data_IF_313685963292
#
_entry.id   IF_313685963292
#
_cell.length_a   1.000
_cell.length_b   1.000
_cell.length_c   1.000
_cell.angle_alpha   90.00
_cell.angle_beta   90.00
_cell.angle_gamma   90.00
#
_symmetry.space_group_name_H-M   'P 1'
#
loop_
_entity.id
_entity.type
_entity.pdbx_description
1 polymer ?
#
# COMPACT_ATOMS: atom_id res chain seq x y z
N UNK A 1 -7.47 0.05 9.45
CA UNK A 1 -8.76 0.92 7.98
C UNK A 1 -8.02 0.99 6.58
N UNK A 2 -8.93 0.86 5.86
CA UNK A 2 -8.15 1.05 4.30
C UNK A 2 -9.19 1.86 3.85
N UNK A 3 -8.33 2.41 2.90
CA UNK A 3 -9.43 4.03 2.52
C UNK A 3 -8.41 3.75 1.09
N UNK A 4 -10.01 3.78 0.26
CA UNK A 4 -9.97 4.16 -1.34
C UNK A 4 -10.41 5.70 -1.59
N UNK A 5 -9.33 5.94 -2.46
CA UNK A 5 -9.83 7.84 -2.72
C UNK A 5 -11.54 7.80 -3.69
N UNK A 6 -11.86 8.52 -3.33
CA UNK A 6 -13.18 8.25 -3.51
C UNK A 6 -14.52 9.01 -2.44
N UNK A 7 -15.98 8.89 -2.50
CA UNK A 7 -16.94 9.80 -1.86
C UNK A 7 -17.01 8.56 -0.64
N UNK A 8 -16.61 7.41 -0.92
CA UNK A 8 -16.77 5.89 0.02
C UNK A 8 -16.08 5.03 0.05
N UNK A 9 -15.76 4.09 1.54
CA UNK A 9 -15.03 3.11 0.78
C UNK A 9 -15.96 1.72 0.24
N UNK A 10 -15.26 0.48 0.32
CA UNK A 10 -15.48 -0.41 -0.82
C UNK A 10 -15.33 -1.55 -0.07
N UNK A 11 -16.54 -2.20 0.44
CA UNK A 11 -16.59 -3.43 1.97
C UNK A 11 -17.06 -4.86 1.16
N UNK A 12 -17.12 -5.10 -0.29
CA UNK A 12 -17.26 -6.30 -0.84
C UNK A 12 -16.73 -6.38 -2.06
N UNK A 13 -16.39 -7.34 -2.76
CA UNK A 13 -15.64 -8.06 -3.76
C UNK A 13 -16.54 -7.70 -4.86
N UNK A 14 -17.81 -7.57 -4.45
CA UNK A 14 -18.89 -7.14 -5.47
C UNK A 14 -18.83 -5.84 -5.62
N UNK A 15 -18.51 -4.83 -5.16
CA UNK A 15 -18.22 -3.66 -4.78
C UNK A 15 -16.78 -3.28 -5.60
N UNK A 16 -16.20 -4.10 -5.39
CA UNK A 16 -15.07 -3.59 -6.03
C UNK A 16 -14.44 -3.86 -7.29
N UNK A 17 -15.75 -5.14 -8.13
CA UNK A 17 -15.23 -5.36 -9.04
C UNK A 17 -15.86 -4.51 -10.65
N UNK A 18 -16.56 -3.62 -10.25
CA UNK A 18 -16.54 -2.25 -11.56
C UNK A 18 -15.23 -1.69 -11.60
N UNK A 19 -14.61 -1.48 -10.64
CA UNK A 19 -13.60 -0.12 -10.40
C UNK A 19 -12.31 -0.78 -11.62
N UNK A 20 -12.38 -2.00 -12.11
CA UNK A 20 -11.49 -2.47 -12.97
C UNK A 20 -12.15 -1.75 -14.38
N UNK A 21 -13.14 -2.49 -15.04
CA UNK A 21 -13.83 -2.29 -16.04
C UNK A 21 -14.13 -0.66 -16.08
N UNK A 22 -14.51 -0.13 -15.38
CA UNK A 22 -15.11 1.28 -15.70
C UNK A 22 -13.99 2.57 -15.14
N UNK A 23 -13.06 1.98 -14.55
CA UNK A 23 -12.02 3.30 -14.55
C UNK A 23 -12.08 4.22 -13.01
N UNK A 24 -12.84 3.09 -12.05
CA UNK A 24 -13.59 4.26 -11.33
C UNK A 24 -12.96 5.58 -10.38
N UNK A 25 -11.56 4.74 -9.84
CA UNK A 25 -11.17 5.54 -8.94
C UNK A 25 -9.54 5.96 -9.59
N UNK A 26 -8.77 7.62 -9.67
CA UNK A 26 -7.54 7.54 -9.88
C UNK A 26 -6.19 7.17 -9.29
N UNK A 27 -6.80 6.96 -7.75
CA UNK A 27 -5.86 6.57 -6.87
C UNK A 27 -6.25 5.09 -5.43
N UNK A 28 -5.40 4.55 -5.31
CA UNK A 28 -6.37 3.29 -4.18
C UNK A 28 -5.06 3.40 -3.37
N UNK A 29 -5.61 3.57 -1.80
CA UNK A 29 -4.40 3.64 -0.74
C UNK A 29 -5.00 2.93 0.14
N UNK A 30 -3.80 1.88 0.27
CA UNK A 30 -4.13 0.87 1.61
C UNK A 30 -3.38 1.60 3.09
N UNK A 31 -4.08 1.87 3.62
CA UNK A 31 -3.96 2.30 5.03
C UNK A 31 -4.63 1.74 6.26
N UNK A 32 -4.30 1.32 6.98
CA UNK A 32 -2.74 0.59 7.05
C UNK A 32 -2.36 -0.70 5.91
N UNK A 33 -1.46 -1.09 5.73
CA UNK A 33 -1.12 -2.13 5.11
C UNK A 33 0.00 -3.26 5.72
N UNK A 34 -0.83 -4.25 6.11
CA UNK A 34 -0.44 -5.09 7.05
C UNK A 34 0.83 -6.15 6.01
N UNK A 35 1.21 -6.85 7.04
CA UNK A 35 1.99 -8.21 6.48
C UNK A 35 1.76 -8.99 5.72
N UNK A 36 0.07 -9.37 6.08
CA UNK A 36 -0.95 -10.21 5.69
C UNK A 36 -0.95 -9.73 3.81
N UNK A 37 -1.44 -8.34 4.01
CA UNK A 37 -1.61 -7.82 2.46
C UNK A 37 -0.55 -7.59 1.80
N UNK A 38 0.14 -7.39 2.34
CA UNK A 38 1.38 -7.35 1.73
C UNK A 38 1.86 -8.49 0.84
N UNK A 39 1.88 -9.69 1.80
CA UNK A 39 1.99 -11.02 1.43
C UNK A 39 1.02 -11.58 0.06
N UNK A 40 0.01 -11.06 0.54
CA UNK A 40 -1.42 -11.72 -0.75
C UNK A 40 -1.15 -10.65 -2.02
N UNK A 41 -0.73 -9.26 -1.57
CA UNK A 41 -0.21 -8.09 -2.90
C UNK A 41 0.67 -9.09 -3.90
N UNK A 42 1.83 -9.41 -2.91
CA UNK A 42 2.35 -9.44 -3.54
C UNK A 42 2.62 -11.03 -4.77
N UNK A 43 1.65 -12.07 -3.88
CA UNK A 43 1.00 -13.51 -4.20
C UNK A 43 0.16 -13.89 -5.54
N UNK A 44 -0.04 -12.01 -5.77
CA UNK A 44 -1.21 -12.08 -6.49
C UNK A 44 -2.88 -12.90 -6.06
N UNK A 45 -2.57 -12.89 -4.86
CA UNK A 45 -4.52 -13.44 -4.35
C UNK A 45 -5.09 -12.01 -4.22
N UNK A 46 -6.53 -12.47 -4.53
CA UNK A 46 -7.70 -11.41 -4.69
C UNK A 46 -9.27 -11.85 -3.84
N UNK A 47 -8.92 -12.07 -2.43
CA UNK A 47 -9.70 -13.04 -1.73
C UNK A 47 -10.27 -11.78 -0.78
N UNK A 48 -10.02 -10.48 -0.91
CA UNK A 48 -10.74 -9.59 -0.27
C UNK A 48 -10.90 -8.28 -1.12
N UNK A 49 -12.14 -7.36 -0.50
CA UNK A 49 -12.44 -6.31 -1.56
C UNK A 49 -11.02 -5.20 -1.72
N UNK A 50 -10.04 -5.18 -0.38
CA UNK A 50 -8.82 -4.39 -1.00
C UNK A 50 -8.05 -4.86 -2.11
N UNK A 51 -8.43 -6.21 -1.94
CA UNK A 51 -6.80 -6.64 -2.79
C UNK A 51 -7.51 -7.01 -4.46
N UNK A 52 -8.87 -7.06 -4.85
CA UNK A 52 -9.53 -7.02 -5.79
C UNK A 52 -9.38 -5.65 -6.26
N UNK A 53 -9.72 -4.72 -5.43
CA UNK A 53 -9.66 -3.43 -6.18
C UNK A 53 -7.89 -2.89 -6.52
N UNK A 54 -6.90 -3.52 -5.58
CA UNK A 54 -5.23 -3.24 -6.18
C UNK A 54 -5.50 -3.89 -7.54
N UNK A 55 -6.18 -5.14 -7.92
CA UNK A 55 -5.95 -5.74 -8.83
C UNK A 55 -6.39 -5.10 -9.88
N UNK A 56 -7.60 -4.64 -9.65
CA UNK A 56 -8.15 -3.45 -10.75
C UNK A 56 -7.42 -2.20 -11.15
N UNK A 57 -6.63 -2.02 -10.12
CA UNK A 57 -5.79 -0.16 -10.26
C UNK A 57 -4.32 -0.92 -10.85
N UNK A 58 -4.32 -2.32 -11.12
CA UNK A 58 -3.10 -2.68 -11.84
C UNK A 58 -2.86 -3.11 -13.29
N UNK A 59 -4.95 -3.69 -13.63
CA UNK A 59 -4.80 -3.69 -14.82
C UNK A 59 -4.98 -1.93 -15.42
N UNK A 60 -5.59 -1.24 -14.57
CA UNK A 60 -5.66 -0.41 -15.66
C UNK A 60 -4.69 0.66 -15.85
N UNK A 61 -3.35 0.22 -15.01
CA UNK A 61 -2.01 1.48 -14.63
C UNK A 61 -2.30 2.36 -13.82
N UNK A 62 -2.62 2.21 -12.84
CA UNK A 62 -3.33 3.79 -12.10
C UNK A 62 -2.43 3.12 -10.54
N UNK A 63 -1.87 4.08 -9.94
CA UNK A 63 -1.25 4.00 -8.92
C UNK A 63 -1.54 3.53 -7.23
N UNK A 64 -1.27 2.83 -6.83
CA UNK A 64 -1.67 1.84 -5.46
C UNK A 64 -0.45 2.61 -4.21
N UNK A 65 -1.32 3.50 -3.23
CA UNK A 65 0.16 3.71 -2.18
C UNK A 65 -0.51 2.96 -1.47
N UNK A 66 0.78 2.31 -0.71
CA UNK A 66 0.47 1.12 0.46
C UNK A 66 1.26 2.06 2.06
N UNK A 67 0.54 1.85 2.89
CA UNK A 67 0.90 2.68 4.40
C UNK A 67 1.43 1.30 4.91
N UNK A 68 2.31 0.81 5.17
CA UNK A 68 2.84 -0.12 6.19
C UNK A 68 2.86 -0.11 7.30
N UNK A 69 2.76 -1.45 7.75
CA UNK A 69 2.30 -1.19 9.20
C UNK A 69 2.63 -3.09 9.69
N UNK A 70 3.71 -3.51 9.88
CA UNK A 70 3.74 -4.48 10.11
C UNK A 70 4.88 -4.90 11.15
N UNK A 71 4.70 -5.53 12.04
CA UNK A 71 5.91 -6.15 13.41
C UNK A 71 6.89 -6.79 12.52
N UNK A 72 7.04 -7.87 11.49
CA UNK A 72 8.12 -8.65 10.92
C UNK A 72 8.63 -7.81 9.37
N UNK A 73 8.35 -6.55 9.49
CA UNK A 73 8.98 -5.59 8.10
C UNK A 73 10.11 -6.03 8.30
N UNK A 74 10.90 -6.27 8.56
CA UNK A 74 12.79 -6.71 8.73
C UNK A 74 12.77 -8.30 8.41
N UNK A 75 11.97 -8.74 8.59
CA UNK A 75 11.93 -10.27 8.72
C UNK A 75 11.27 -11.15 7.45
N UNK A 76 10.24 -11.49 7.78
CA UNK A 76 9.54 -12.71 6.83
C UNK A 76 8.52 -11.38 5.64
N UNK A 77 8.24 -10.24 6.32
CA UNK A 77 7.74 -9.21 5.11
C UNK A 77 8.66 -8.25 4.01
N UNK A 78 10.16 -8.80 4.99
CA UNK A 78 11.02 -7.51 4.11
C UNK A 78 11.18 -8.33 2.19
N UNK A 79 10.80 -9.02 2.02
CA UNK A 79 11.00 -9.60 0.84
C UNK A 79 9.55 -9.42 0.04
N UNK A 80 8.39 -9.15 0.61
CA UNK A 80 7.26 -8.39 0.00
C UNK A 80 7.28 -7.33 -0.31
N UNK A 81 7.74 -6.22 0.46
CA UNK A 81 7.72 -5.20 0.84
C UNK A 81 9.23 -4.77 -0.79
N UNK A 82 10.11 -5.79 -0.51
CA UNK A 82 10.97 -5.60 -1.64
C UNK A 82 10.45 -5.75 -3.68
N UNK A 83 9.40 -6.64 -3.04
CA UNK A 83 9.17 -7.50 -4.25
C UNK A 83 8.07 -5.93 -4.94
N UNK A 84 7.34 -5.66 -4.12
CA UNK A 84 5.98 -4.67 -4.14
C UNK A 84 6.80 -3.27 -4.70
N UNK A 85 7.33 -2.90 -4.12
CA UNK A 85 8.56 -1.24 -3.80
C UNK A 85 9.20 -1.56 -5.30
N UNK A 86 9.52 -3.19 -6.08
CA UNK A 86 9.75 -2.51 -7.46
C UNK A 86 8.51 -3.28 -8.50
N UNK A 87 7.64 -3.12 -7.94
CA UNK A 87 6.51 -3.86 -8.57
C UNK A 87 5.81 -2.26 -9.31
N UNK A 88 5.60 -2.01 -10.49
CA UNK A 88 5.26 -0.63 -11.24
C UNK A 88 3.57 -0.32 -10.83
N UNK A 89 3.73 0.91 -10.48
CA UNK A 89 2.32 1.42 -9.81
C UNK A 89 2.54 1.24 -8.55
N UNK A 90 3.27 0.82 -8.01
CA UNK A 90 3.11 0.78 -6.09
C UNK A 90 4.31 1.66 -5.78
N UNK A 91 3.61 2.37 -4.93
CA UNK A 91 4.27 3.23 -3.89
C UNK A 91 4.02 3.59 -2.56
N UNK A 92 5.03 4.23 -1.31
CA UNK A 92 5.16 3.36 -0.28
C UNK A 92 5.05 4.48 0.45
N UNK A 93 4.05 4.74 1.29
CA UNK A 93 4.03 6.01 2.45
C UNK A 93 5.70 5.71 3.15
N UNK A 94 6.15 6.59 3.04
CA UNK A 94 8.11 6.52 3.81
C UNK A 94 7.55 6.27 5.48
N UNK A 95 8.59 5.16 5.56
CA UNK A 95 8.49 4.54 6.56
C UNK A 95 10.04 4.12 7.49
N UNK A 96 9.29 3.61 8.84
CA UNK A 96 10.72 3.71 9.43
C UNK A 96 10.66 2.64 10.66
N UNK A 97 11.51 2.23 11.38
CA UNK A 97 11.37 1.54 12.67
C UNK A 97 10.32 2.34 14.01
N UNK A 98 9.73 1.14 14.53
CA UNK A 98 8.83 2.49 15.56
C UNK A 98 9.64 2.22 17.14
N UNK A 99 9.93 1.50 17.36
CA UNK A 99 10.86 0.76 18.18
C UNK A 99 11.75 -0.07 18.18
N UNK A 100 13.17 0.45 17.60
CA UNK A 100 14.48 -0.38 17.33
C UNK A 100 14.93 -1.45 18.56
N UNK A 101 14.46 -1.01 19.53
CA UNK A 101 15.03 -1.95 20.96
C UNK A 101 14.00 -3.09 21.14
N UNK A 102 13.01 -2.46 21.35
CA UNK A 102 11.48 -3.58 21.61
C UNK A 102 11.19 -4.41 20.54
N UNK A 103 11.18 -3.87 19.22
CA UNK A 103 10.47 -4.40 18.10
C UNK A 103 11.71 -4.32 17.09
N UNK A 104 12.54 -4.86 17.05
CA UNK A 104 13.65 -4.31 16.32
C UNK A 104 13.50 -4.92 14.50
N UNK A 105 12.52 -5.70 14.01
CA UNK A 105 12.14 -6.02 12.87
C UNK A 105 10.74 -5.40 12.70
N UNK A 106 10.16 -4.53 13.57
CA UNK A 106 8.93 -3.93 13.48
C UNK A 106 9.27 -2.41 13.15
N UNK A 107 8.67 -2.04 11.71
CA UNK A 107 8.31 -0.97 10.46
C UNK A 107 6.68 -0.30 10.84
N UNK A 108 6.55 0.84 10.38
CA UNK A 108 5.24 1.72 10.25
C UNK A 108 5.44 2.82 9.64
N UNK A 109 4.45 3.44 8.55
CA UNK A 109 4.28 4.24 7.74
C UNK A 109 4.05 5.83 8.58
N UNK A 110 5.07 6.48 8.17
CA UNK A 110 4.67 8.01 8.93
C UNK A 110 3.68 8.53 8.24
N UNK A 111 2.57 7.88 8.69
CA UNK A 111 1.29 8.48 7.95
C UNK A 111 0.70 10.12 7.51
N UNK A 112 1.06 10.72 8.46
CA UNK A 112 1.34 12.27 7.88
C UNK A 112 1.84 12.78 6.76
N UNK A 113 2.47 11.88 6.21
CA UNK A 113 3.01 11.69 4.77
C UNK A 113 2.27 11.34 3.41
N UNK A 114 1.05 10.59 4.22
CA UNK A 114 0.17 10.28 2.83
C UNK A 114 -0.39 10.91 1.90
N UNK A 115 -0.63 12.11 2.56
CA UNK A 115 -1.06 13.37 0.99
C UNK A 115 0.08 13.67 0.32
N UNK A 116 1.64 13.68 0.63
CA UNK A 116 2.10 13.89 -0.16
C UNK A 116 3.14 12.64 -1.11
N UNK A 117 2.62 11.90 -0.30
CA UNK A 117 2.90 10.44 -0.99
C UNK A 117 1.67 10.45 -2.29
N UNK A 118 0.49 10.25 -2.02
CA UNK A 118 -0.45 10.73 -3.41
C UNK A 118 -0.24 11.84 -3.91
N UNK A 119 0.63 12.86 -4.19
CA UNK A 119 1.08 13.75 -4.76
C UNK A 119 1.95 13.01 -6.03
N UNK A 120 3.26 12.24 -5.33
CA UNK A 120 4.06 11.82 -5.94
C UNK A 120 3.72 10.87 -6.89
N UNK A 121 2.93 9.80 -6.33
CA UNK A 121 1.92 8.98 -6.85
C UNK A 121 1.77 9.07 -8.38
N UNK A 122 0.52 9.81 -8.38
CA UNK A 122 0.00 10.56 -9.43
C UNK A 122 0.46 11.17 -10.23
N UNK A 123 2.24 11.87 -10.15
CA UNK A 123 3.48 11.76 -10.82
C UNK A 123 4.68 11.09 -11.30
N UNK A 124 3.98 9.78 -10.55
CA UNK A 124 4.69 8.43 -11.48
C UNK A 124 6.18 8.25 -10.66
N UNK A 125 6.25 8.78 -8.81
CA UNK A 125 7.44 8.87 -8.42
C UNK A 125 7.02 8.03 -6.98
N UNK A 126 8.35 7.83 -6.23
CA UNK A 126 8.05 7.58 -4.61
C UNK A 126 8.47 8.52 -4.12
N UNK A 127 7.89 9.05 -3.43
CA UNK A 127 8.38 10.39 -2.30
C UNK A 127 10.07 9.74 -1.72
N UNK A 128 10.81 10.26 -1.69
CA UNK A 128 12.06 10.09 -1.10
C UNK A 128 12.05 11.11 -0.11
N UNK A 129 12.80 11.14 1.14
CA UNK A 129 13.29 9.27 1.23
C UNK A 129 12.24 8.54 1.76
N UNK A 130 12.41 7.43 1.04
CA UNK A 130 10.95 6.49 1.50
C UNK A 130 11.26 5.55 3.40
N UNK A 131 12.88 5.84 3.54
CA UNK A 131 13.17 5.10 4.58
C UNK A 131 13.71 6.36 5.60
N UNK A 132 12.73 6.66 6.69
CA UNK A 132 12.71 7.46 7.27
C UNK A 132 12.73 7.34 9.28
N UNK A 133 13.66 6.99 9.65
CA UNK A 133 13.95 6.58 11.05
C UNK A 133 14.96 7.77 11.59
N UNK A 134 14.77 8.01 13.01
CA UNK A 134 13.56 7.37 14.06
C UNK A 134 12.65 7.99 13.75
N UNK A 135 11.79 7.67 14.57
CA UNK A 135 9.92 8.09 14.66
C UNK A 135 10.44 9.35 15.34
#
# INVERSE_FOLDING_TARGET
>A
IQEITGERGIFSIQEAEPIGPKGLLDILVIAPCTGNTMAKLAAGITDTPVLMAAKAHMRNDKPVVLSPATNDALGASLKNIGFLMNTKNFYFVPFGQDDCEKKPKSMIAHTELIPDTIEAALCGRQLQPVIRSPF
#
